data_IF_017058535992
#
_entry.id   IF_017058535992
#
_cell.length_a   1.000
_cell.length_b   1.000
_cell.length_c   1.000
_cell.angle_alpha   90.00
_cell.angle_beta   90.00
_cell.angle_gamma   90.00
#
_symmetry.space_group_name_H-M   'P 1'
#
loop_
_entity.id
_entity.type
_entity.pdbx_description
1 polymer ?
#
# COMPACT_ATOMS: atom_id res chain seq x y z
N UNK A 1 6.45 -33.82 -13.69
CA UNK A 1 7.49 -33.98 -13.61
C UNK A 1 8.20 -32.74 -13.29
N UNK A 2 9.44 -32.93 -12.13
CA UNK A 2 9.48 -31.28 -11.55
C UNK A 2 10.72 -31.02 -12.72
N UNK A 3 10.67 -29.83 -13.35
CA UNK A 3 11.61 -29.36 -14.27
C UNK A 3 12.52 -28.99 -13.74
N UNK A 4 13.68 -29.02 -14.20
CA UNK A 4 15.08 -28.86 -13.42
C UNK A 4 15.89 -28.27 -14.65
N UNK A 5 16.87 -27.29 -13.83
CA UNK A 5 17.59 -26.61 -14.55
C UNK A 5 18.65 -27.35 -13.93
N UNK A 6 20.15 -27.43 -15.25
CA UNK A 6 21.81 -28.03 -14.63
C UNK A 6 22.14 -26.46 -14.83
N UNK A 7 23.17 -26.45 -13.79
CA UNK A 7 24.36 -25.86 -14.06
C UNK A 7 25.57 -26.31 -13.61
N UNK A 8 26.59 -25.89 -14.75
CA UNK A 8 28.02 -26.62 -14.66
C UNK A 8 28.74 -25.48 -14.56
N UNK A 9 29.86 -25.84 -13.09
CA UNK A 9 30.74 -25.05 -12.67
C UNK A 9 32.13 -25.99 -12.58
N UNK A 10 32.96 -25.87 -13.46
CA UNK A 10 34.20 -26.96 -14.02
C UNK A 10 33.36 -27.81 -14.59
N UNK A 11 33.72 -28.39 -13.12
CA UNK A 11 33.65 -30.42 -13.82
C UNK A 11 32.07 -30.38 -13.16
N UNK A 12 32.07 -29.94 -12.26
CA UNK A 12 30.77 -30.87 -11.44
C UNK A 12 29.37 -29.88 -11.91
N UNK A 13 28.23 -30.39 -12.08
CA UNK A 13 27.20 -30.46 -12.31
C UNK A 13 26.01 -30.54 -11.25
N UNK A 14 25.23 -29.53 -10.90
CA UNK A 14 24.25 -29.00 -9.98
C UNK A 14 22.80 -28.93 -10.46
N UNK A 15 21.90 -29.59 -9.76
CA UNK A 15 20.19 -29.38 -10.47
C UNK A 15 19.69 -28.33 -9.44
N UNK A 16 19.14 -27.51 -9.83
CA UNK A 16 17.74 -26.93 -9.71
C UNK A 16 16.69 -27.16 -9.96
N UNK A 17 15.49 -26.37 -9.01
CA UNK A 17 14.57 -26.58 -9.65
C UNK A 17 13.74 -25.37 -10.30
N UNK A 18 12.74 -25.76 -11.47
CA UNK A 18 12.27 -24.50 -12.03
C UNK A 18 10.65 -24.30 -11.63
N UNK A 19 11.08 -22.92 -11.12
CA UNK A 19 9.87 -22.41 -10.16
C UNK A 19 8.67 -21.77 -11.77
N UNK A 20 7.46 -22.07 -11.61
CA UNK A 20 6.78 -21.44 -12.94
C UNK A 20 5.45 -20.62 -12.47
N UNK A 21 5.58 -19.51 -12.65
CA UNK A 21 4.53 -18.56 -12.25
C UNK A 21 3.16 -18.44 -13.19
N UNK A 22 2.40 -18.14 -12.57
CA UNK A 22 0.75 -17.92 -13.37
C UNK A 22 0.93 -17.78 -14.28
N UNK A 23 1.82 -16.69 -14.96
CA UNK A 23 1.80 -16.11 -16.16
C UNK A 23 2.74 -16.71 -17.09
N UNK A 24 3.21 -18.21 -16.66
CA UNK A 24 4.38 -19.05 -17.69
C UNK A 24 5.76 -17.95 -17.33
N UNK A 25 5.53 -17.07 -16.21
CA UNK A 25 7.54 -17.35 -16.39
C UNK A 25 7.95 -18.06 -15.28
N UNK A 26 9.18 -18.48 -15.92
CA UNK A 26 9.94 -19.35 -15.56
C UNK A 26 11.31 -18.98 -14.85
N UNK A 27 11.54 -19.67 -13.74
CA UNK A 27 12.67 -19.17 -12.87
C UNK A 27 13.36 -20.41 -12.41
N UNK A 28 14.52 -20.02 -12.36
CA UNK A 28 15.52 -20.97 -11.46
C UNK A 28 15.74 -20.73 -9.83
N UNK A 29 15.19 -22.02 -9.02
CA UNK A 29 15.30 -21.64 -7.58
C UNK A 29 16.31 -21.87 -7.39
N UNK A 30 17.35 -20.83 -7.21
CA UNK A 30 18.86 -20.99 -6.50
C UNK A 30 18.71 -20.93 -4.83
N UNK A 31 18.25 -21.37 -4.34
CA UNK A 31 17.65 -21.29 -2.85
C UNK A 31 19.20 -21.93 -2.36
N UNK A 32 19.72 -23.23 -2.78
CA UNK A 32 20.43 -23.99 -2.38
C UNK A 32 22.02 -23.64 -3.13
N UNK A 33 21.94 -22.88 -4.00
CA UNK A 33 23.02 -22.71 -4.80
C UNK A 33 24.44 -22.49 -4.07
N UNK A 34 24.50 -21.95 -2.75
CA UNK A 34 25.32 -21.26 -1.76
C UNK A 34 26.18 -22.55 -1.32
N UNK A 35 25.32 -23.37 -0.66
CA UNK A 35 25.33 -24.67 0.03
C UNK A 35 25.74 -25.47 -0.65
N UNK A 36 24.86 -25.94 -1.87
CA UNK A 36 25.39 -26.79 -3.11
C UNK A 36 26.84 -26.58 -3.27
N UNK A 37 27.19 -25.57 -3.49
CA UNK A 37 28.43 -25.28 -4.46
C UNK A 37 29.99 -24.98 -3.78
N UNK A 38 29.65 -24.61 -2.23
CA UNK A 38 30.39 -24.39 -1.73
C UNK A 38 31.06 -22.86 -1.65
N UNK A 39 29.88 -22.22 -1.85
CA UNK A 39 29.99 -20.60 -1.59
C UNK A 39 29.89 -19.82 -2.62
N UNK A 40 29.87 -20.97 -3.91
CA UNK A 40 28.92 -19.79 -5.31
C UNK A 40 27.59 -19.11 -5.07
N UNK A 41 27.93 -17.69 -5.64
CA UNK A 41 26.78 -17.35 -5.69
C UNK A 41 26.89 -16.50 -7.11
N UNK A 42 25.29 -15.99 -7.53
CA UNK A 42 24.81 -15.24 -9.07
C UNK A 42 25.58 -13.68 -8.40
N UNK A 43 25.62 -13.31 -9.68
CA UNK A 43 25.56 -11.64 -9.30
C UNK A 43 24.92 -11.37 -10.80
N UNK A 44 23.91 -9.92 -10.05
CA UNK A 44 22.99 -9.45 -11.47
C UNK A 44 22.48 -8.31 -11.07
N UNK A 45 23.69 -6.78 -11.51
CA UNK A 45 23.41 -5.62 -11.18
C UNK A 45 21.65 -4.79 -11.66
N UNK A 46 21.13 -4.72 -10.00
CA UNK A 46 19.80 -4.28 -10.59
C UNK A 46 18.88 -5.01 -10.85
N UNK A 47 19.08 -6.50 -10.25
CA UNK A 47 18.22 -7.75 -10.23
C UNK A 47 17.38 -7.94 -11.78
N UNK A 48 17.93 -7.57 -12.53
CA UNK A 48 17.47 -6.88 -14.08
C UNK A 48 16.88 -8.45 -14.83
N UNK A 49 17.51 -10.01 -13.95
CA UNK A 49 17.60 -11.26 -14.47
C UNK A 49 17.17 -11.90 -13.35
N UNK A 50 16.94 -11.34 -11.91
CA UNK A 50 16.64 -12.05 -11.08
C UNK A 50 15.55 -11.71 -9.94
N UNK A 51 14.55 -13.07 -10.25
CA UNK A 51 13.03 -12.25 -9.37
C UNK A 51 13.45 -12.82 -7.78
N UNK A 52 13.35 -12.03 -6.56
CA UNK A 52 13.66 -11.39 -5.54
C UNK A 52 12.57 -12.46 -4.44
N UNK A 53 11.57 -12.53 -5.35
CA UNK A 53 10.53 -13.44 -4.02
C UNK A 53 9.63 -13.64 -5.62
N UNK A 54 8.85 -14.73 -4.54
CA UNK A 54 7.14 -15.04 -5.34
C UNK A 54 6.17 -14.05 -4.69
N UNK A 55 5.63 -13.38 -5.43
CA UNK A 55 4.21 -12.81 -4.76
C UNK A 55 2.85 -12.97 -5.67
N UNK A 56 1.57 -13.46 -4.85
CA UNK A 56 0.51 -13.43 -5.38
C UNK A 56 -0.34 -11.84 -5.19
N UNK A 57 0.06 -10.52 -5.05
CA UNK A 57 -0.17 -9.43 -4.48
C UNK A 57 -0.55 -8.76 -6.09
N UNK A 58 0.41 -8.14 -6.91
CA UNK A 58 0.51 -8.04 -7.88
C UNK A 58 1.04 -8.53 -9.25
N UNK A 59 0.64 -8.42 -10.49
CA UNK A 59 1.04 -8.89 -11.75
C UNK A 59 1.05 -7.75 -12.61
N UNK A 60 2.72 -7.13 -13.42
CA UNK A 60 2.93 -5.79 -13.92
C UNK A 60 3.46 -6.28 -15.18
N UNK A 61 3.30 -6.36 -16.06
CA UNK A 61 3.96 -6.36 -17.63
C UNK A 61 3.74 -4.86 -18.06
N UNK A 62 4.41 -3.73 -17.83
CA UNK A 62 4.87 -2.64 -18.85
C UNK A 62 4.74 -2.23 -19.82
N UNK A 63 5.65 -3.58 -21.01
CA UNK A 63 5.73 -3.57 -22.29
C UNK A 63 4.27 -4.12 -23.21
N UNK A 64 3.07 -5.05 -22.28
CA UNK A 64 2.08 -5.11 -22.77
C UNK A 64 1.39 -4.44 -21.72
N UNK A 65 1.40 -3.59 -21.10
CA UNK A 65 0.25 -2.47 -20.75
C UNK A 65 -0.77 -3.04 -19.37
N UNK A 66 -0.25 -4.91 -19.38
CA UNK A 66 -1.30 -5.21 -18.28
C UNK A 66 -0.97 -5.22 -16.59
N UNK A 67 -1.45 -4.69 -15.78
CA UNK A 67 -1.93 -4.72 -14.34
C UNK A 67 -3.04 -5.60 -13.88
N UNK A 68 -2.78 -6.52 -12.71
CA UNK A 68 -3.56 -6.81 -12.00
C UNK A 68 -3.33 -6.86 -10.71
N UNK A 69 -4.08 -6.52 -10.16
CA UNK A 69 -4.09 -7.15 -8.60
C UNK A 69 -4.98 -8.47 -7.97
N UNK A 70 -4.45 -9.26 -7.24
CA UNK A 70 -4.84 -10.29 -6.94
C UNK A 70 -5.37 -11.23 -8.13
N UNK A 71 -5.12 -11.33 -9.23
CA UNK A 71 -5.87 -11.88 -10.61
C UNK A 71 -6.85 -11.03 -11.10
N UNK A 72 -7.43 -9.63 -10.55
CA UNK A 72 -8.07 -8.85 -11.10
C UNK A 72 -7.17 -7.97 -12.08
N UNK A 73 -7.81 -7.65 -13.34
CA UNK A 73 -7.64 -6.59 -14.23
C UNK A 73 -8.07 -5.41 -13.69
N UNK A 74 -7.00 -4.35 -13.28
CA UNK A 74 -6.89 -3.27 -12.84
C UNK A 74 -8.25 -2.24 -13.62
N UNK A 75 -8.72 -2.41 -15.03
CA UNK A 75 -9.68 -1.89 -15.92
C UNK A 75 -10.67 -2.27 -15.04
N UNK A 76 -10.93 -3.25 -14.58
CA UNK A 76 -12.11 -4.26 -13.57
C UNK A 76 -12.82 -3.28 -12.50
N UNK A 77 -11.06 -3.28 -11.74
CA UNK A 77 -11.48 -2.55 -10.54
C UNK A 77 -11.19 -1.32 -10.54
N UNK A 78 -11.10 -0.24 -11.28
CA UNK A 78 -11.20 0.86 -11.51
C UNK A 78 -13.09 1.34 -11.76
N UNK A 79 -13.16 0.42 -12.91
CA UNK A 79 -14.65 0.32 -13.44
C UNK A 79 -16.08 0.10 -12.07
N UNK A 80 -15.83 -1.41 -11.18
CA UNK A 80 -16.48 -1.75 -10.87
C UNK A 80 -16.23 -1.80 -9.05
N UNK A 81 -14.99 -1.36 -8.53
CA UNK A 81 -14.59 -1.33 -7.33
C UNK A 81 -14.51 0.00 -6.61
N UNK A 82 -14.04 0.61 -5.43
CA UNK A 82 -13.71 1.87 -4.66
C UNK A 82 -12.42 0.97 -4.26
N UNK A 83 -11.56 2.60 -3.79
CA UNK A 83 -10.71 2.01 -3.27
C UNK A 83 -10.08 1.25 -2.23
N UNK A 84 -11.30 1.19 -1.57
CA UNK A 84 -11.64 0.41 0.12
C UNK A 84 -11.42 -0.91 -0.05
N UNK A 85 -12.45 -1.27 -1.06
CA UNK A 85 -12.91 -2.62 -1.53
C UNK A 85 -11.43 -3.14 -2.30
N UNK A 86 -10.46 -2.41 -3.16
CA UNK A 86 -9.42 -2.40 -3.19
C UNK A 86 -7.99 -2.88 -2.85
N UNK A 87 -8.15 -1.76 -1.80
CA UNK A 87 -6.92 -1.84 -0.75
C UNK A 87 -7.74 -3.28 0.25
N UNK A 88 -8.59 -3.38 0.82
CA UNK A 88 -9.43 -5.00 1.42
C UNK A 88 -8.39 -6.08 -0.02
N UNK A 89 -8.60 -6.07 -1.23
CA UNK A 89 -8.66 -7.03 -1.87
C UNK A 89 -6.62 -7.54 -1.50
N UNK A 90 -6.38 -6.22 -2.00
CA UNK A 90 -4.65 -6.87 -1.99
C UNK A 90 -4.14 -7.02 -0.01
N UNK A 91 -4.36 -6.42 0.72
CA UNK A 91 -4.59 -6.76 2.29
C UNK A 91 -4.71 -8.35 2.55
N UNK A 92 -5.80 -8.62 1.80
CA UNK A 92 -6.45 -9.82 2.61
C UNK A 92 -6.56 -10.67 1.53
N UNK A 93 -6.33 -10.64 0.43
CA UNK A 93 -5.99 -11.74 -0.65
C UNK A 93 -7.43 -12.09 -1.56
N UNK A 94 -8.34 -11.02 -1.18
CA UNK A 94 -9.61 -11.43 -2.29
C UNK A 94 -10.68 -9.81 -1.98
N UNK A 95 -11.30 -9.73 -3.05
CA UNK A 95 -12.76 -8.35 -2.80
C UNK A 95 -13.60 -9.33 -1.33
N UNK A 96 -13.65 -7.70 -0.96
CA UNK A 96 -14.62 -8.29 0.34
C UNK A 96 -16.23 -8.38 0.26
N UNK A 97 -16.57 -9.39 0.53
CA UNK A 97 -18.42 -9.73 0.88
C UNK A 97 -18.78 -8.22 1.16
N UNK A 98 -20.07 -7.89 1.63
CA UNK A 98 -20.95 -7.34 1.78
C UNK A 98 -20.24 -6.86 3.30
N UNK A 99 -20.18 -7.92 4.15
CA UNK A 99 -20.54 -7.91 5.77
C UNK A 99 -18.85 -6.88 6.14
N UNK A 100 -17.92 -7.85 5.40
CA UNK A 100 -16.53 -7.84 5.33
C UNK A 100 -16.00 -5.96 5.17
N UNK A 101 -16.64 -5.49 4.05
CA UNK A 101 -16.76 -4.21 3.60
C UNK A 101 -17.38 -3.55 4.77
N UNK A 102 -18.52 -3.47 5.05
CA UNK A 102 -19.41 -2.64 6.07
C UNK A 102 -18.70 -2.28 7.48
N UNK A 103 -17.89 -3.79 8.01
CA UNK A 103 -16.62 -3.92 8.74
C UNK A 103 -15.63 -3.01 8.46
N UNK A 104 -15.15 -3.57 8.06
CA UNK A 104 -13.73 -2.47 7.33
C UNK A 104 -14.02 -0.89 7.50
N UNK A 105 -15.07 -0.73 6.89
CA UNK A 105 -15.65 0.86 6.65
C UNK A 105 -15.73 1.44 8.32
N UNK A 106 -16.52 0.63 8.56
CA UNK A 106 -16.75 1.09 10.10
C UNK A 106 -15.61 0.93 11.16
N UNK A 107 -14.43 0.05 11.11
CA UNK A 107 -13.32 0.16 11.58
C UNK A 107 -12.50 1.41 11.03
N UNK A 108 -12.03 1.51 9.82
CA UNK A 108 -11.78 2.52 9.82
C UNK A 108 -12.48 4.26 9.95
N UNK A 109 -13.69 4.21 10.20
CA UNK A 109 -13.91 5.89 10.29
C UNK A 109 -14.12 5.64 11.67
N UNK A 110 -14.29 4.59 13.01
CA UNK A 110 -13.87 4.62 14.26
C UNK A 110 -12.76 5.42 14.44
N UNK A 111 -11.48 5.17 13.67
CA UNK A 111 -9.88 5.45 14.06
C UNK A 111 -9.34 6.38 13.09
N UNK A 112 -10.54 7.19 12.31
CA UNK A 112 -10.24 8.56 11.68
C UNK A 112 -9.56 10.12 12.51
N UNK A 113 -9.73 9.34 14.00
CA UNK A 113 -8.95 10.61 14.71
C UNK A 113 -7.49 10.80 15.02
N UNK A 114 -6.74 11.72 14.81
CA UNK A 114 -5.50 11.80 15.29
C UNK A 114 -5.58 13.05 16.24
N UNK A 115 -4.55 12.03 16.92
CA UNK A 115 -3.78 12.86 18.38
C UNK A 115 -3.70 14.29 17.79
N UNK A 116 -3.59 15.19 18.87
CA UNK A 116 -3.15 16.40 18.67
C UNK A 116 -1.88 16.77 18.68
N UNK A 117 -0.81 15.93 19.51
CA UNK A 117 0.12 16.01 19.57
C UNK A 117 1.04 15.30 18.15
N UNK A 118 0.41 14.99 17.85
CA UNK A 118 0.69 14.55 16.00
C UNK A 118 0.57 16.03 14.97
N UNK A 119 -0.02 16.74 15.44
CA UNK A 119 -0.45 18.32 15.11
C UNK A 119 1.05 18.88 15.22
N UNK A 120 1.30 18.92 16.08
CA UNK A 120 2.64 19.59 17.14
C UNK A 120 3.64 19.02 16.33
N UNK A 121 4.06 17.84 16.17
CA UNK A 121 4.96 17.37 15.26
C UNK A 121 5.09 17.89 13.95
N UNK A 122 3.40 17.95 13.25
CA UNK A 122 3.95 18.49 11.82
C UNK A 122 3.66 20.20 12.29
N UNK A 123 3.36 21.11 13.13
CA UNK A 123 3.75 22.61 13.16
C UNK A 123 5.02 22.48 13.68
N UNK A 124 5.98 21.99 13.77
CA UNK A 124 7.44 22.12 13.88
C UNK A 124 8.02 21.91 12.36
N UNK A 125 7.52 21.12 11.34
CA UNK A 125 8.22 21.76 10.33
C UNK A 125 8.19 22.83 9.31
N UNK A 126 8.87 23.05 9.07
CA UNK A 126 9.16 24.09 7.88
C UNK A 126 8.09 24.26 6.94
N UNK A 127 7.45 25.21 6.33
CA UNK A 127 6.63 25.62 5.31
C UNK A 127 7.39 25.10 3.81
N UNK A 128 8.74 25.14 3.68
CA UNK A 128 9.57 24.62 3.06
C UNK A 128 9.39 23.03 2.63
N UNK A 129 9.49 22.44 3.81
CA UNK A 129 9.69 20.60 4.00
C UNK A 129 8.71 20.02 2.87
N UNK A 130 9.74 19.20 2.20
CA UNK A 130 9.36 18.45 1.08
C UNK A 130 7.94 17.52 1.59
N UNK A 131 6.89 17.69 1.13
CA UNK A 131 5.09 16.81 1.59
C UNK A 131 5.68 15.48 1.74
N UNK A 132 6.14 14.65 1.04
CA UNK A 132 6.89 13.20 1.53
C UNK A 132 7.41 13.00 2.89
N UNK A 133 8.77 14.03 2.97
CA UNK A 133 9.52 13.88 4.16
C UNK A 133 8.48 14.16 5.31
N UNK A 134 7.51 14.90 4.97
CA UNK A 134 6.53 15.49 6.35
C UNK A 134 5.79 14.26 6.86
N UNK A 135 5.00 13.65 5.82
CA UNK A 135 4.33 12.41 5.67
C UNK A 135 4.76 11.13 5.89
N UNK A 136 6.29 10.62 5.74
CA UNK A 136 7.44 9.95 6.18
C UNK A 136 7.11 10.05 8.10
N UNK A 137 7.85 10.84 8.39
CA UNK A 137 7.66 11.20 9.67
C UNK A 137 6.87 10.91 10.63
N UNK A 138 5.19 11.75 10.04
CA UNK A 138 4.13 11.78 10.59
C UNK A 138 3.69 10.08 10.97
N UNK A 139 3.67 9.42 9.97
CA UNK A 139 3.81 8.05 9.65
C UNK A 139 3.85 7.24 10.62
N UNK A 140 5.41 7.30 10.62
CA UNK A 140 6.32 6.77 11.56
C UNK A 140 6.20 7.71 13.00
N UNK A 141 5.90 8.64 13.54
CA UNK A 141 5.36 9.07 15.01
C UNK A 141 3.93 8.09 15.58
N UNK A 142 3.34 7.95 14.45
CA UNK A 142 1.96 7.37 14.78
C UNK A 142 2.29 6.00 15.91
N UNK A 143 3.79 5.51 15.09
CA UNK A 143 3.71 4.25 16.24
C UNK A 143 3.76 4.22 17.42
N UNK A 144 4.55 5.71 17.71
CA UNK A 144 4.40 6.28 19.21
C UNK A 144 3.21 6.23 19.87
N UNK A 145 2.46 6.48 19.11
CA UNK A 145 1.19 6.76 19.94
C UNK A 145 -0.06 5.40 20.14
N UNK A 146 0.45 4.28 19.05
CA UNK A 146 0.01 3.17 19.05
C UNK A 146 1.27 1.90 19.37
N UNK A 147 1.77 1.57 20.56
CA UNK A 147 3.15 0.58 20.46
C UNK A 147 2.47 -0.94 19.97
N UNK A 148 1.19 -1.41 20.34
CA UNK A 148 0.86 -2.50 19.63
C UNK A 148 0.90 -2.36 18.35
N UNK A 149 0.77 -1.54 17.35
CA UNK A 149 0.88 -1.49 16.56
C UNK A 149 2.53 -2.26 15.36
N UNK A 150 3.41 -2.29 16.12
CA UNK A 150 4.46 -2.96 15.54
C UNK A 150 4.41 -4.07 15.98
N UNK A 151 3.39 -4.92 16.82
CA UNK A 151 3.58 -6.37 16.39
C UNK A 151 3.29 -7.45 15.33
N UNK A 152 3.63 -7.67 14.73
CA UNK A 152 3.76 -8.03 13.80
C UNK A 152 3.47 -10.07 13.73
N UNK A 153 3.30 -10.44 15.35
CA UNK A 153 2.88 -12.31 15.39
C UNK A 153 1.65 -11.93 15.79
N UNK A 154 1.12 -10.99 16.39
CA UNK A 154 -0.67 -10.85 16.63
C UNK A 154 -1.41 -10.47 14.90
N UNK A 155 -2.47 -11.42 14.44
CA UNK A 155 -2.96 -10.80 13.39
C UNK A 155 -3.81 -9.83 13.48
N UNK A 156 -4.43 -9.60 15.10
CA UNK A 156 -5.46 -8.21 15.71
C UNK A 156 -4.26 -7.43 15.74
N UNK A 157 -2.99 -7.24 15.77
CA UNK A 157 -2.46 -6.14 16.02
C UNK A 157 -2.59 -5.86 15.09
N UNK A 158 -2.14 -6.65 13.83
CA UNK A 158 -1.78 -6.22 12.16
C UNK A 158 -2.87 -5.58 11.90
N UNK A 159 -4.12 -6.25 12.36
CA UNK A 159 -5.51 -5.69 11.22
C UNK A 159 -5.40 -3.96 11.65
N UNK A 160 -5.76 -3.98 13.30
CA UNK A 160 -5.71 -2.49 13.80
C UNK A 160 -4.54 -2.08 13.26
N UNK A 161 -2.81 -2.34 13.10
CA UNK A 161 -2.60 -1.21 12.39
C UNK A 161 -2.69 -0.90 11.09
N UNK A 162 -3.05 -1.91 10.27
CA UNK A 162 -3.45 -1.33 9.17
C UNK A 162 -4.69 -0.62 8.94
N UNK A 163 -5.41 -0.87 9.67
CA UNK A 163 -6.94 0.57 9.79
C UNK A 163 -6.48 1.54 10.29
N UNK A 164 -5.84 1.66 11.25
CA UNK A 164 -5.60 3.06 11.48
C UNK A 164 -4.40 3.76 10.93
N UNK A 165 -3.32 3.03 10.00
CA UNK A 165 -3.08 3.89 9.65
C UNK A 165 -3.86 4.66 7.94
N UNK A 166 -4.79 3.35 7.60
CA UNK A 166 -5.67 4.11 6.23
C UNK A 166 -6.86 4.87 7.22
N UNK A 167 -6.71 4.47 8.47
CA UNK A 167 -7.80 5.61 8.75
C UNK A 167 -7.22 7.17 8.72
N UNK A 168 -5.95 7.17 9.23
CA UNK A 168 -5.58 8.66 9.67
C UNK A 168 -4.65 9.06 8.47
N UNK A 169 -4.54 8.49 7.56
CA UNK A 169 -3.53 8.97 6.22
C UNK A 169 -4.20 9.81 5.62
N UNK A 170 -5.28 10.08 5.71
CA UNK A 170 -6.32 11.26 4.58
C UNK A 170 -6.12 12.59 5.08
N UNK A 171 -6.23 12.40 6.89
CA UNK A 171 -5.60 13.84 7.72
C UNK A 171 -4.20 14.28 7.51
N UNK A 172 -3.73 13.10 7.46
CA UNK A 172 -1.83 13.35 7.68
C UNK A 172 -2.08 14.59 6.00
N UNK A 173 -2.38 13.53 5.07
CA UNK A 173 -2.17 14.19 3.60
C UNK A 173 -2.84 15.46 3.91
N UNK A 174 -3.85 15.72 4.06
CA UNK A 174 -4.48 17.13 4.18
C UNK A 174 -4.01 18.01 5.05
N UNK A 175 -3.43 17.78 6.25
CA UNK A 175 -2.90 18.70 7.22
C UNK A 175 -1.57 19.24 6.85
N UNK A 176 -0.88 17.97 5.93
CA UNK A 176 0.20 18.30 5.38
C UNK A 176 0.27 19.37 4.34
N UNK A 177 -0.57 19.48 3.51
CA UNK A 177 -0.76 20.08 2.00
C UNK A 177 -1.64 21.62 3.05
N UNK A 178 -2.26 21.71 3.41
CA UNK A 178 -2.80 22.67 4.06
C UNK A 178 -1.51 23.79 4.94
N UNK A 179 -0.95 23.15 5.58
CA UNK A 179 0.33 23.68 6.19
C UNK A 179 1.44 24.10 5.52
N UNK A 180 1.54 23.34 4.42
CA UNK A 180 2.43 23.94 3.36
C UNK A 180 1.91 25.30 2.48
N UNK A 181 0.68 25.35 2.51
CA UNK A 181 0.05 26.85 1.89
C UNK A 181 -0.27 27.28 2.75
N UNK A 182 -0.23 27.63 4.54
CA UNK A 182 -0.11 28.09 5.67
C UNK A 182 -1.67 28.40 5.77
N UNK A 183 -2.75 27.15 5.72
CA UNK A 183 -4.19 27.31 5.96
C UNK A 183 -4.19 26.83 6.98
N UNK A 184 -5.54 27.11 7.74
CA UNK A 184 -5.79 26.38 9.06
C UNK A 184 -6.23 24.85 8.92
N UNK A 185 -6.06 23.73 9.67
CA UNK A 185 -5.59 22.43 9.80
C UNK A 185 -7.30 21.88 9.63
N UNK A 186 -7.97 21.23 8.92
CA UNK A 186 -9.43 20.97 8.98
C UNK A 186 -8.82 19.16 9.54
N UNK A 187 -10.64 18.98 10.27
CA UNK A 187 -10.75 18.16 10.81
C UNK A 187 -11.59 16.95 9.69
N UNK A 188 -12.02 15.30 9.65
CA UNK A 188 -12.59 14.72 9.23
C UNK A 188 -13.78 14.83 9.74
N UNK A 189 -15.04 13.88 8.22
CA UNK A 189 -16.38 13.63 8.86
C UNK A 189 -16.61 12.54 8.76
N UNK A 190 -17.14 12.14 9.94
CA UNK A 190 -17.04 10.69 9.92
C UNK A 190 -18.67 10.34 8.82
N UNK A 191 -19.54 11.22 8.42
CA UNK A 191 -20.74 11.05 7.42
C UNK A 191 -20.48 11.29 6.49
N UNK A 192 -18.59 11.29 5.88
CA UNK A 192 -18.58 11.58 4.34
C UNK A 192 -17.59 10.10 4.51
N UNK A 193 -17.34 9.81 2.82
CA UNK A 193 -16.83 8.55 2.73
C UNK A 193 -15.49 8.77 2.37
N UNK A 194 -14.33 7.77 2.10
CA UNK A 194 -13.40 7.91 2.44
C UNK A 194 -12.49 8.95 1.85
N UNK A 195 -12.92 8.69 0.21
CA UNK A 195 -12.40 10.03 -1.01
C UNK A 195 -13.11 11.18 -0.60
N UNK A 196 -14.24 11.19 -0.16
CA UNK A 196 -15.17 12.50 0.14
C UNK A 196 -14.40 13.20 1.51
N UNK A 197 -13.53 12.14 2.32
CA UNK A 197 -13.23 13.20 3.43
C UNK A 197 -11.67 13.71 3.20
N UNK A 198 -11.01 12.85 2.24
CA UNK A 198 -9.75 13.53 1.73
C UNK A 198 -9.75 14.55 1.08
N UNK A 199 -10.82 14.55 0.07
CA UNK A 199 -11.08 16.00 -0.56
C UNK A 199 -11.74 17.35 0.83
N UNK A 200 -12.48 16.55 1.79
CA UNK A 200 -12.76 17.54 2.87
C UNK A 200 -11.87 18.12 3.49
N UNK A 201 -10.50 17.26 3.51
CA UNK A 201 -9.44 17.92 4.42
C UNK A 201 -8.65 18.80 3.69
N UNK A 202 -8.75 18.49 2.46
CA UNK A 202 -7.63 19.37 2.20
C UNK A 202 -8.16 20.24 1.67
N UNK A 203 -9.00 20.64 1.16
CA UNK A 203 -10.41 21.92 0.23
C UNK A 203 -11.04 22.45 1.08
N UNK A 204 -11.72 22.31 1.69
CA UNK A 204 -13.00 23.23 2.90
C UNK A 204 -12.06 24.01 3.00
N UNK A 205 -12.96 25.46 2.88
CA UNK A 205 -12.63 26.67 3.38
C UNK A 205 -13.41 26.91 4.59
N UNK A 206 -12.84 27.74 5.54
CA UNK A 206 -13.65 28.42 6.24
C UNK A 206 -14.87 29.16 6.15
N UNK A 207 -15.96 29.24 6.52
CA UNK A 207 -16.80 29.77 6.33
C UNK A 207 -17.72 30.03 5.00
N UNK A 208 -17.47 28.66 4.06
CA UNK A 208 -18.07 28.37 2.72
C UNK A 208 -18.33 26.93 2.85
N UNK A 209 -19.57 27.00 2.13
CA UNK A 209 -20.12 24.97 2.30
C UNK A 209 -19.15 24.55 1.24
N UNK A 210 -19.25 23.09 1.61
CA UNK A 210 -18.56 22.47 1.14
C UNK A 210 -19.18 21.42 0.15
N UNK A 211 -19.16 21.70 -1.37
CA UNK A 211 -20.03 20.57 -1.92
C UNK A 211 -19.19 19.50 -2.77
N UNK A 212 -19.40 18.52 -2.68
CA UNK A 212 -18.40 17.14 -3.56
C UNK A 212 -18.97 17.03 -4.99
N UNK A 213 -17.82 18.03 -5.94
CA UNK A 213 -18.54 17.41 -7.35
C UNK A 213 -18.05 15.45 -7.79
N UNK A 214 -19.14 15.09 -8.03
CA UNK A 214 -18.84 13.81 -7.94
C UNK A 214 -18.01 13.16 -9.12
N UNK A 215 -18.27 13.84 -9.82
CA UNK A 215 -17.10 13.38 -11.08
C UNK A 215 -15.70 13.76 -10.84
N UNK A 216 -15.35 14.99 -10.02
CA UNK A 216 -14.00 14.75 -9.35
C UNK A 216 -13.72 13.93 -8.09
N UNK A 217 -14.69 13.46 -7.28
CA UNK A 217 -15.23 12.20 -6.31
C UNK A 217 -14.57 11.00 -6.84
N UNK A 218 -15.09 10.77 -7.84
CA UNK A 218 -15.14 9.59 -8.81
C UNK A 218 -13.20 9.37 -9.43
N UNK A 219 -13.10 10.30 -10.15
CA UNK A 219 -11.91 10.71 -10.76
C UNK A 219 -10.66 10.37 -9.81
N UNK A 220 -10.80 10.81 -8.07
CA UNK A 220 -9.93 10.51 -8.02
C UNK A 220 -9.72 9.17 -6.79
N UNK A 221 -10.97 8.51 -6.77
CA UNK A 221 -10.95 7.40 -6.27
C UNK A 221 -10.66 6.27 -7.02
N UNK A 222 -10.85 6.29 -8.49
CA UNK A 222 -9.94 5.72 -9.68
C UNK A 222 -7.93 5.83 -9.40
N UNK A 223 -8.14 7.12 -9.20
CA UNK A 223 -6.71 7.66 -9.29
C UNK A 223 -5.92 6.54 -7.95
N UNK A 224 -6.50 6.95 -6.63
CA UNK A 224 -6.18 6.27 -5.73
C UNK A 224 -5.82 4.13 -5.90
N UNK A 225 -6.63 3.69 -6.58
CA UNK A 225 -6.44 2.42 -7.12
C UNK A 225 -5.05 2.30 -7.96
#
# INVERSE_FOLDING_TARGET
MSDIAKLQIGNNSYEFPLVKGTENEVAINIKTLRSATNGVITIDPGFKNTGSCESAITFLDGEKGVLRYRGYAIEELAEKADFLEVSYALIFGDLPNKEQLDKFHSDIKSHSLVDDDVRKILEAFPKTAHPMGVLSSLTSALTAFNPASVNIESREDMYNAIVRILAKFPVLVGWTMRKKKGLHLNYGKKSLGYVENIMYLMFKQPNEDFEINPIIRNALDKLLI
#
